data_IF_165295606630
#
_entry.id   IF_165295606630
#
_cell.length_a   1.000
_cell.length_b   1.000
_cell.length_c   1.000
_cell.angle_alpha   90.00
_cell.angle_beta   90.00
_cell.angle_gamma   90.00
#
_symmetry.space_group_name_H-M   'P 1'
#
loop_
_entity.id
_entity.type
_entity.pdbx_description
1 polymer ?
#
# COMPACT_ATOMS: atom_id res chain seq x y z
N UNK A 1 1.85 -14.11 6.13
CA UNK A 1 2.33 -12.52 6.27
C UNK A 1 3.46 -12.13 7.03
N UNK A 2 3.85 -11.43 6.32
CA UNK A 2 5.25 -11.18 7.11
C UNK A 2 5.46 -9.50 7.00
N UNK A 3 5.65 -8.63 8.40
CA UNK A 3 5.94 -7.24 7.75
C UNK A 3 7.52 -7.15 7.36
N UNK A 4 8.05 -6.69 5.98
CA UNK A 4 9.07 -6.13 5.70
C UNK A 4 9.55 -4.64 6.21
N UNK A 5 9.37 -3.88 6.24
CA UNK A 5 9.17 -2.42 6.43
C UNK A 5 8.12 -1.86 7.07
N UNK A 6 7.97 -0.67 7.98
CA UNK A 6 7.09 0.05 8.74
C UNK A 6 7.79 1.64 9.05
N UNK A 7 6.73 2.43 8.16
CA UNK A 7 7.21 3.93 8.63
C UNK A 7 6.11 5.05 8.29
N UNK A 8 6.32 6.09 9.51
CA UNK A 8 5.26 7.37 9.19
C UNK A 8 5.54 8.03 7.77
N UNK A 9 4.16 8.89 6.93
CA UNK A 9 4.91 9.62 6.76
C UNK A 9 3.45 10.35 6.74
N UNK A 10 4.18 12.12 7.31
CA UNK A 10 2.62 12.83 7.86
C UNK A 10 2.06 11.83 8.87
N UNK A 11 0.41 11.67 8.35
CA UNK A 11 -0.91 10.94 9.46
C UNK A 11 -0.93 9.33 8.48
N UNK A 12 -0.31 9.37 7.53
CA UNK A 12 -0.60 7.84 7.26
C UNK A 12 0.85 6.89 7.69
N UNK A 13 0.04 5.94 8.18
CA UNK A 13 1.59 4.43 8.69
C UNK A 13 1.62 3.77 7.25
N UNK A 14 2.70 3.59 6.95
CA UNK A 14 2.96 2.58 5.91
C UNK A 14 4.08 1.52 6.35
N UNK A 15 2.67 0.22 5.19
CA UNK A 15 3.87 -0.95 5.89
C UNK A 15 4.06 -1.48 4.54
N UNK A 16 5.37 -2.34 4.33
CA UNK A 16 5.35 -3.08 3.33
C UNK A 16 5.28 -4.46 3.55
N UNK A 17 4.66 -5.32 3.50
CA UNK A 17 4.28 -6.66 3.56
C UNK A 17 4.77 -7.75 2.38
N UNK A 18 4.88 -8.76 3.05
CA UNK A 18 4.62 -10.01 1.65
C UNK A 18 4.21 -10.90 2.27
N UNK A 19 3.21 -11.54 1.95
CA UNK A 19 1.99 -12.50 1.60
C UNK A 19 2.96 -13.79 1.59
N UNK A 20 2.90 -14.88 1.83
CA UNK A 20 3.70 -15.69 2.18
C UNK A 20 2.23 -17.28 2.37
N UNK A 21 1.24 -16.75 2.07
CA UNK A 21 0.04 -17.99 2.10
C UNK A 21 0.08 -18.63 0.61
N UNK A 22 -0.64 -19.90 0.18
CA UNK A 22 -0.60 -20.14 -0.69
C UNK A 22 -1.52 -19.55 -1.85
N UNK A 23 -1.45 -19.03 -3.06
CA UNK A 23 -1.57 -18.19 -4.14
C UNK A 23 -1.41 -18.89 -5.39
N UNK A 24 -2.19 -19.80 -5.69
CA UNK A 24 -2.23 -20.76 -6.74
C UNK A 24 -2.76 -19.96 -7.98
N UNK A 25 -3.25 -19.02 -8.01
CA UNK A 25 -3.67 -17.92 -9.34
C UNK A 25 -4.42 -16.31 -9.01
N UNK A 26 -3.24 -15.71 -8.01
CA UNK A 26 -2.94 -14.28 -7.37
C UNK A 26 -2.87 -13.58 -8.56
N UNK A 27 -3.76 -12.53 -9.17
CA UNK A 27 -3.35 -11.70 -10.50
C UNK A 27 -1.96 -10.78 -9.80
N UNK A 28 -1.64 -10.78 -8.73
CA UNK A 28 -0.52 -9.72 -8.15
C UNK A 28 0.74 -10.24 -7.42
N UNK A 29 1.15 -9.90 -7.36
CA UNK A 29 2.61 -9.88 -7.19
C UNK A 29 2.23 -10.43 -5.55
N UNK A 30 2.76 -10.91 -4.75
CA UNK A 30 3.19 -11.51 -3.19
C UNK A 30 2.98 -10.35 -1.94
N UNK A 31 3.94 -9.16 -2.88
CA UNK A 31 4.81 -8.09 -1.93
C UNK A 31 3.45 -6.93 -2.22
N UNK A 32 3.38 -6.32 -0.91
CA UNK A 32 2.32 -4.85 -1.14
C UNK A 32 3.15 -3.86 -0.33
N UNK A 33 2.41 -2.68 -1.00
CA UNK A 33 2.54 -1.22 0.47
C UNK A 33 1.29 -1.22 0.96
N UNK A 34 0.97 -1.02 1.77
CA UNK A 34 -0.29 -0.63 2.37
C UNK A 34 -0.06 0.51 3.14
N UNK A 35 -1.54 1.49 2.96
CA UNK A 35 -1.20 3.13 4.03
C UNK A 35 -2.41 2.57 4.78
N UNK A 36 -2.69 3.01 6.29
CA UNK A 36 -3.31 3.06 6.96
C UNK A 36 -3.29 4.78 7.82
N UNK A 37 -4.72 5.61 7.47
CA UNK A 37 -4.89 6.85 7.70
C UNK A 37 -6.25 6.63 8.52
N UNK A 38 -6.37 7.87 9.02
CA UNK A 38 -7.50 8.55 9.27
C UNK A 38 -8.05 9.36 8.23
N UNK A 39 -9.38 9.33 7.68
CA UNK A 39 -9.90 9.84 6.69
C UNK A 39 -11.37 10.64 7.43
N UNK A 40 -11.75 11.71 7.77
CA UNK A 40 -12.91 12.50 8.40
C UNK A 40 -13.31 11.61 9.72
N UNK A 41 -12.46 11.22 10.58
CA UNK A 41 -13.20 9.70 11.27
C UNK A 41 -12.94 8.62 11.45
N UNK A 42 -12.69 7.96 9.69
CA UNK A 42 -12.84 6.94 9.53
C UNK A 42 -11.73 6.02 9.25
N UNK A 43 -10.92 4.87 9.35
CA UNK A 43 -9.81 4.49 9.36
C UNK A 43 -9.76 3.58 8.26
N UNK A 44 -9.12 4.28 7.43
CA UNK A 44 -8.92 3.65 5.71
C UNK A 44 -7.60 3.11 5.34
N UNK A 45 -7.58 2.04 4.76
CA UNK A 45 -6.36 1.16 4.22
C UNK A 45 -6.55 1.36 2.72
N UNK A 46 -4.92 2.03 2.18
CA UNK A 46 -5.02 1.71 0.95
C UNK A 46 -4.02 0.70 0.39
N UNK A 47 -3.75 -0.01 -0.39
CA UNK A 47 -2.90 -1.05 -0.74
C UNK A 47 -2.68 -1.35 -1.93
N UNK A 48 -1.59 -1.30 -2.79
CA UNK A 48 -0.88 -1.18 -3.76
C UNK A 48 0.15 -2.35 -3.91
N UNK A 49 -0.10 -3.30 -4.88
CA UNK A 49 0.70 -4.21 -5.61
C UNK A 49 0.99 -4.48 -7.44
N UNK A 50 1.74 -5.01 -7.72
CA UNK A 50 1.99 -4.70 -8.80
C UNK A 50 1.45 -5.97 -9.89
N UNK A 51 0.75 -6.46 -10.85
CA UNK A 51 0.65 -7.37 -11.83
C UNK A 51 1.94 -8.54 -11.45
N UNK A 52 1.90 -10.06 -11.34
CA UNK A 52 2.66 -10.59 -10.95
C UNK A 52 3.57 -11.11 -12.93
N UNK A 53 3.43 -10.19 -14.03
CA UNK A 53 3.83 -10.28 -15.06
C UNK A 53 5.05 -8.90 -15.04
N UNK A 54 4.29 -7.92 -14.04
CA UNK A 54 5.14 -6.40 -14.02
C UNK A 54 4.80 -5.93 -12.63
N UNK A 55 5.93 -7.01 -12.02
CA UNK A 55 5.63 -6.54 -10.61
C UNK A 55 6.47 -4.65 -10.08
N UNK A 56 6.10 -4.12 -9.02
CA UNK A 56 6.49 -3.55 -8.76
C UNK A 56 7.92 -3.27 -7.19
N UNK A 57 9.25 -2.95 -7.86
CA UNK A 57 9.90 -2.53 -6.99
C UNK A 57 9.55 -1.61 -5.62
N UNK A 58 10.55 -1.99 -4.95
CA UNK A 58 10.03 -1.16 -3.47
C UNK A 58 9.97 0.00 -3.55
N UNK A 59 10.59 1.05 -4.21
CA UNK A 59 10.85 2.34 -4.31
C UNK A 59 9.27 2.65 -5.72
N UNK A 60 9.48 1.58 -6.09
CA UNK A 60 7.94 2.25 -7.19
C UNK A 60 7.16 2.30 -6.47
N UNK A 61 6.80 1.08 -5.74
CA UNK A 61 5.32 0.72 -4.93
C UNK A 61 5.38 1.58 -3.66
N UNK A 62 6.45 2.26 -3.60
CA UNK A 62 6.49 3.52 -2.30
C UNK A 62 5.85 4.67 -3.03
N UNK A 63 6.34 4.51 -3.85
CA UNK A 63 6.84 6.50 -4.82
C UNK A 63 4.52 6.20 -5.04
N UNK A 64 4.29 5.21 -5.69
CA UNK A 64 2.94 4.89 -6.12
C UNK A 64 1.85 5.15 -4.82
N UNK A 65 2.19 4.43 -3.95
CA UNK A 65 1.31 4.35 -2.44
C UNK A 65 1.49 5.98 -1.77
N UNK A 66 2.50 6.65 -2.24
CA UNK A 66 2.70 7.93 -1.54
C UNK A 66 1.72 9.11 -2.60
N UNK A 67 1.52 8.58 -3.93
CA UNK A 67 0.81 9.14 -4.21
C UNK A 67 -0.78 8.88 -4.64
N UNK A 68 -0.88 8.02 -4.27
CA UNK A 68 -2.24 7.47 -4.11
C UNK A 68 -2.76 7.71 -2.75
N UNK A 69 -2.07 7.95 -1.32
CA UNK A 69 -2.31 8.86 -0.46
C UNK A 69 -2.87 10.13 -0.74
N UNK A 70 -1.82 11.20 -1.52
CA UNK A 70 -2.01 12.27 -1.38
C UNK A 70 -3.48 12.66 -2.27
N UNK A 71 -3.38 11.64 -3.55
CA UNK A 71 -4.94 11.66 -4.21
C UNK A 71 -6.17 11.19 -3.73
N UNK A 72 -6.61 10.48 -2.38
CA UNK A 72 -7.40 9.97 -1.74
C UNK A 72 -7.75 11.38 -0.70
N UNK A 73 -6.51 11.79 -0.14
CA UNK A 73 -7.00 12.91 0.82
C UNK A 73 -6.85 14.35 -0.06
N UNK A 74 -6.77 14.53 -1.04
CA UNK A 74 -7.41 15.46 -2.37
C UNK A 74 -8.53 15.53 -2.22
N UNK A 75 -9.36 14.42 -2.71
CA UNK A 75 -10.35 14.32 -3.09
C UNK A 75 -11.23 13.88 -1.91
N UNK A 76 -11.10 13.89 -1.18
CA UNK A 76 -11.89 14.07 0.88
C UNK A 76 -11.97 15.04 1.17
N UNK A 77 -10.82 16.40 0.86
CA UNK A 77 -10.85 17.54 1.51
C UNK A 77 -12.24 18.01 1.43
N UNK A 78 -13.36 18.01 2.37
CA UNK A 78 -14.53 19.28 2.77
C UNK A 78 -14.44 20.71 2.27
#
# INVERSE_FOLDING_TARGET
MQVLEARRSGDAFLIRLQDRGPQPSAPVQAESWRAVLALEGRLVTLTVAGPVDAPLNRDAGLALLQAFVAATLAANRS
#
